data_IF_477058568912
#
_entry.id   IF_477058568912
#
_cell.length_a   1.000
_cell.length_b   1.000
_cell.length_c   1.000
_cell.angle_alpha   90.00
_cell.angle_beta   90.00
_cell.angle_gamma   90.00
#
_symmetry.space_group_name_H-M   'P 1'
#
loop_
_entity.id
_entity.type
_entity.pdbx_description
1 polymer ?
#
# COMPACT_ATOMS: atom_id res chain seq x y z
N UNK A 1 27.52 -19.86 4.64
CA UNK A 1 26.70 -19.25 3.44
C UNK A 1 26.45 -20.15 2.13
N UNK A 2 27.37 -20.85 1.71
CA UNK A 2 26.88 -21.44 0.31
C UNK A 2 26.11 -23.13 0.96
N UNK A 3 25.79 -23.32 1.97
CA UNK A 3 24.56 -24.36 2.52
C UNK A 3 23.52 -24.07 2.60
N UNK A 4 23.16 -22.62 2.69
CA UNK A 4 22.29 -21.64 2.74
C UNK A 4 21.42 -21.42 1.81
N UNK A 5 22.03 -21.02 0.60
CA UNK A 5 21.82 -21.09 -1.26
C UNK A 5 21.48 -21.90 -1.42
N UNK A 6 21.70 -23.23 -1.38
CA UNK A 6 21.29 -24.61 -1.59
C UNK A 6 20.11 -24.92 -0.99
N UNK A 7 19.70 -24.55 0.07
CA UNK A 7 18.55 -24.90 0.80
C UNK A 7 17.72 -23.73 0.40
N UNK A 8 18.06 -22.84 -0.08
CA UNK A 8 17.04 -21.49 -0.70
C UNK A 8 16.58 -22.05 -2.24
N UNK A 9 17.57 -22.80 -2.74
CA UNK A 9 17.52 -22.86 -4.43
C UNK A 9 16.46 -24.44 -4.56
N UNK A 10 16.37 -25.31 -3.53
CA UNK A 10 15.51 -26.60 -3.37
C UNK A 10 14.36 -26.37 -3.00
N UNK A 11 13.83 -25.70 -2.23
CA UNK A 11 12.66 -24.99 -1.63
C UNK A 11 11.78 -24.66 -2.55
N UNK A 12 12.11 -24.34 -4.18
CA UNK A 12 11.29 -23.70 -5.05
C UNK A 12 10.66 -25.15 -5.93
N UNK A 13 11.58 -25.92 -6.02
CA UNK A 13 11.17 -27.63 -7.06
C UNK A 13 10.45 -28.73 -5.56
N UNK A 14 10.02 -28.30 -4.53
CA UNK A 14 9.24 -29.52 -3.46
C UNK A 14 8.27 -28.63 -3.67
N UNK A 15 7.98 -27.42 -3.72
CA UNK A 15 7.03 -26.16 -3.57
C UNK A 15 6.13 -26.13 -4.90
N UNK A 16 6.50 -26.83 -6.18
CA UNK A 16 5.54 -26.78 -7.44
C UNK A 16 5.00 -27.34 -7.27
N UNK A 17 4.94 -28.82 -6.95
CA UNK A 17 3.58 -30.07 -6.58
C UNK A 17 2.85 -29.22 -5.64
N UNK A 18 2.89 -28.50 -4.59
CA UNK A 18 1.86 -28.07 -4.11
C UNK A 18 1.23 -26.61 -4.33
N UNK A 19 2.30 -25.57 -4.81
CA UNK A 19 1.73 -24.38 -5.30
C UNK A 19 1.38 -24.29 -6.85
N UNK A 20 0.91 -24.97 -7.32
CA UNK A 20 0.67 -25.55 -8.80
C UNK A 20 1.60 -24.82 -9.91
N UNK A 21 1.40 -24.72 -11.24
CA UNK A 21 1.99 -24.21 -12.25
C UNK A 21 2.38 -22.51 -12.16
N UNK A 22 2.82 -22.07 -11.63
CA UNK A 22 3.24 -20.17 -11.71
C UNK A 22 2.63 -20.06 -13.04
N UNK A 23 2.37 -20.37 -14.41
CA UNK A 23 2.55 -19.78 -15.37
C UNK A 23 0.99 -20.14 -16.08
N UNK A 24 0.03 -20.65 -15.49
CA UNK A 24 -1.37 -21.16 -15.07
C UNK A 24 -2.56 -19.86 -14.31
N UNK A 25 -3.48 -19.30 -15.40
CA UNK A 25 -4.14 -18.80 -14.81
C UNK A 25 -3.73 -17.35 -14.34
N UNK A 26 -2.15 -16.79 -15.42
CA UNK A 26 -2.17 -15.10 -15.50
C UNK A 26 -3.10 -14.53 -15.94
N UNK A 27 -3.50 -13.13 -15.72
CA UNK A 27 -3.66 -12.16 -16.51
C UNK A 27 -2.96 -10.99 -16.57
N UNK A 28 -3.00 -10.86 -18.03
CA UNK A 28 -2.42 -9.43 -18.50
C UNK A 28 -3.70 -8.25 -19.23
N UNK A 29 -2.72 -7.18 -19.87
CA UNK A 29 -3.42 -6.59 -20.06
C UNK A 29 -2.65 -5.05 -20.28
N UNK A 30 -3.37 -4.74 -21.39
CA UNK A 30 -2.93 -2.96 -21.47
C UNK A 30 -3.89 -2.08 -21.36
N UNK A 31 -3.81 -0.76 -21.29
CA UNK A 31 -5.09 0.26 -21.73
C UNK A 31 -4.45 1.57 -21.65
N UNK A 32 -5.10 2.20 -22.92
CA UNK A 32 -4.77 4.06 -22.73
C UNK A 32 -6.30 4.80 -22.13
N UNK A 33 -5.54 6.00 -21.48
CA UNK A 33 -6.53 6.68 -20.84
C UNK A 33 -6.12 7.84 -21.29
N UNK A 34 -6.80 9.03 -21.42
CA UNK A 34 -6.54 10.14 -21.94
C UNK A 34 -7.94 11.52 -21.23
N UNK A 35 -7.29 12.56 -20.78
CA UNK A 35 -8.31 13.37 -19.77
C UNK A 35 -8.06 15.16 -20.16
N UNK A 36 -9.09 15.70 -20.61
CA UNK A 36 -8.93 17.00 -21.13
C UNK A 36 -10.21 17.54 -20.21
N UNK A 37 -9.49 18.64 -19.48
CA UNK A 37 -10.32 19.52 -19.39
C UNK A 37 -10.57 20.78 -19.28
N UNK A 38 -11.57 21.94 -19.03
CA UNK A 38 -11.24 23.93 -19.05
C UNK A 38 -11.26 23.89 -17.70
N UNK A 39 -10.23 24.81 -17.71
CA UNK A 39 -10.43 26.14 -16.42
C UNK A 39 -8.50 25.12 -15.83
N UNK A 40 -8.69 25.40 -14.49
CA UNK A 40 -7.53 25.59 -14.19
C UNK A 40 -6.78 24.37 -13.81
N UNK A 41 -7.74 23.52 -12.95
CA UNK A 41 -7.37 21.87 -12.44
C UNK A 41 -8.73 20.79 -13.33
N UNK A 42 -8.31 19.52 -13.54
CA UNK A 42 -9.39 18.68 -13.49
C UNK A 42 -10.33 18.61 -12.53
N UNK A 43 -11.26 17.71 -12.80
CA UNK A 43 -12.57 17.93 -11.60
C UNK A 43 -12.28 16.99 -10.74
N UNK A 44 -12.07 17.12 -9.39
CA UNK A 44 -11.87 16.24 -8.60
C UNK A 44 -12.38 14.77 -8.49
N UNK A 45 -13.09 14.13 -9.43
CA UNK A 45 -14.34 13.05 -9.47
C UNK A 45 -12.65 12.34 -10.46
N UNK A 46 -12.06 13.02 -11.44
CA UNK A 46 -11.02 12.52 -12.22
C UNK A 46 -9.86 12.12 -11.84
N UNK A 47 -9.98 12.47 -10.22
CA UNK A 47 -8.07 12.16 -9.59
C UNK A 47 -8.51 11.36 -8.37
N UNK A 48 -9.72 11.34 -7.47
CA UNK A 48 -10.20 10.95 -6.38
C UNK A 48 -10.08 9.45 -7.04
N UNK A 49 -9.83 8.30 -6.20
CA UNK A 49 -10.01 6.71 -6.02
C UNK A 49 -8.72 6.04 -6.91
N UNK A 50 -8.15 7.24 -7.88
CA UNK A 50 -7.13 6.35 -8.67
C UNK A 50 -5.37 5.89 -8.78
N UNK A 51 -5.49 5.87 -7.52
CA UNK A 51 -3.91 5.08 -7.37
C UNK A 51 -2.85 5.96 -7.40
N UNK A 52 -3.30 6.88 -8.04
CA UNK A 52 -2.04 7.71 -8.19
C UNK A 52 -1.40 7.53 -9.70
N UNK A 53 -2.67 7.63 -10.39
CA UNK A 53 -2.73 7.19 -11.61
C UNK A 53 -3.66 8.54 -12.54
N UNK A 54 -3.65 9.44 -11.46
CA UNK A 54 -4.22 10.65 -12.08
C UNK A 54 -3.86 11.72 -11.92
N UNK A 55 -3.96 13.15 -12.48
CA UNK A 55 -3.68 14.44 -12.03
C UNK A 55 -4.22 15.26 -12.05
N UNK A 56 -3.97 16.59 -10.77
CA UNK A 56 -4.97 17.39 -11.01
C UNK A 56 -4.86 18.66 -12.19
N UNK A 57 -4.09 18.18 -13.00
CA UNK A 57 -3.79 18.60 -14.41
C UNK A 57 -4.57 18.71 -15.33
N UNK A 58 -5.22 19.38 -16.48
CA UNK A 58 -6.59 20.23 -16.59
C UNK A 58 -6.20 19.05 -17.90
N UNK A 59 -4.99 18.41 -18.36
CA UNK A 59 -4.42 17.50 -19.41
C UNK A 59 -3.44 16.46 -19.13
N UNK A 60 -3.92 15.20 -19.65
CA UNK A 60 -3.46 13.96 -19.26
C UNK A 60 -3.37 12.76 -20.15
N UNK A 61 -2.22 12.11 -20.49
CA UNK A 61 -2.67 10.62 -21.21
C UNK A 61 -1.86 9.48 -20.40
N UNK A 62 -2.43 8.57 -20.22
CA UNK A 62 -1.16 7.38 -19.54
C UNK A 62 -1.68 6.23 -20.44
N UNK A 63 -0.55 5.57 -20.70
CA UNK A 63 -0.72 4.00 -21.62
C UNK A 63 -0.11 3.18 -20.16
N UNK A 64 -0.87 1.91 -20.04
CA UNK A 64 -0.52 1.20 -19.15
C UNK A 64 -0.59 0.09 -19.41
N UNK A 65 0.42 -1.06 -19.08
CA UNK A 65 0.25 -2.53 -19.25
C UNK A 65 0.66 -3.23 -17.96
N UNK A 66 0.12 -4.36 -17.45
CA UNK A 66 0.22 -5.38 -16.48
C UNK A 66 0.11 -6.85 -16.85
N UNK A 67 0.72 -8.00 -16.16
CA UNK A 67 1.14 -8.97 -15.84
C UNK A 67 0.46 -9.52 -14.49
N UNK A 68 -0.14 -10.37 -13.84
CA UNK A 68 -0.08 -10.98 -12.63
C UNK A 68 -1.02 -11.98 -12.59
N UNK A 69 -0.75 -12.76 -11.29
CA UNK A 69 -1.78 -13.94 -11.29
C UNK A 69 -1.95 -13.92 -9.43
N UNK A 70 -3.34 -14.27 -9.49
CA UNK A 70 -3.54 -14.16 -7.85
C UNK A 70 -3.95 -15.42 -7.24
N UNK A 71 -3.90 -14.82 -6.00
CA UNK A 71 -3.86 -16.54 -4.97
C UNK A 71 -5.11 -17.49 -5.37
N UNK A 72 -5.99 -17.01 -5.64
CA UNK A 72 -7.11 -17.34 -6.06
C UNK A 72 -7.03 -17.95 -7.10
N UNK A 73 -6.35 -18.02 -7.86
CA UNK A 73 -5.84 -19.02 -9.10
C UNK A 73 -6.16 -20.89 -8.35
N UNK A 74 -5.53 -21.12 -7.32
CA UNK A 74 -5.22 -22.25 -6.67
C UNK A 74 -6.34 -22.35 -5.44
N UNK A 75 -7.43 -21.69 -5.64
CA UNK A 75 -8.35 -21.53 -4.23
C UNK A 75 -8.43 -23.47 -3.63
N UNK A 76 -8.38 -24.36 -4.80
CA UNK A 76 -8.56 -25.81 -3.52
C UNK A 76 -7.26 -26.34 -2.95
N UNK A 77 -6.24 -25.51 -3.03
CA UNK A 77 -4.97 -25.81 -2.33
C UNK A 77 -4.78 -25.00 -1.00
N UNK A 78 -4.18 -25.48 -0.26
CA UNK A 78 -3.50 -24.68 1.02
C UNK A 78 -2.63 -24.10 1.00
N UNK A 79 -1.44 -23.91 -0.27
CA UNK A 79 -0.55 -23.25 -0.29
C UNK A 79 -0.44 -22.09 -1.86
N UNK A 80 -0.86 -21.32 -1.63
CA UNK A 80 -1.15 -20.62 -3.25
C UNK A 80 -0.15 -19.48 -2.83
N UNK A 81 0.06 -19.21 -5.10
CA UNK A 81 0.88 -17.88 -4.84
C UNK A 81 0.49 -17.21 -5.60
N UNK A 82 0.65 -16.22 -5.70
CA UNK A 82 0.38 -14.89 -6.36
C UNK A 82 1.42 -13.93 -6.54
N UNK A 83 1.64 -13.02 -7.70
CA UNK A 83 2.50 -12.14 -8.40
C UNK A 83 1.79 -11.31 -8.85
N UNK A 84 2.64 -10.03 -9.36
CA UNK A 84 1.93 -8.87 -10.36
C UNK A 84 3.21 -8.21 -10.42
N UNK A 85 2.83 -7.50 -12.29
CA UNK A 85 3.57 -6.04 -12.57
C UNK A 85 2.73 -5.21 -12.70
N UNK A 86 2.85 -3.88 -13.10
CA UNK A 86 2.34 -3.16 -13.14
C UNK A 86 2.79 -1.64 -13.75
N UNK A 87 2.87 -1.55 -15.17
CA UNK A 87 3.68 -0.61 -15.24
C UNK A 87 2.89 0.93 -16.50
N UNK A 88 3.26 1.81 -16.06
CA UNK A 88 2.67 3.13 -16.39
C UNK A 88 3.66 4.03 -17.40
N UNK A 89 2.95 4.62 -19.06
CA UNK A 89 3.98 6.03 -18.85
C UNK A 89 2.92 6.51 -18.88
N UNK A 90 3.16 8.19 -18.96
CA UNK A 90 2.60 9.37 -18.46
C UNK A 90 2.62 10.31 -19.21
N UNK A 91 2.18 11.22 -19.87
CA UNK A 91 2.00 12.91 -20.54
C UNK A 91 1.44 13.09 -19.48
N UNK A 92 1.64 14.32 -19.50
CA UNK A 92 1.10 15.92 -18.34
C UNK A 92 0.70 15.87 -16.94
N UNK A 93 2.04 14.41 -16.44
CA UNK A 93 1.83 14.23 -15.52
C UNK A 93 2.96 14.28 -14.66
N UNK A 94 4.18 14.57 -13.20
CA UNK A 94 4.76 15.02 -13.02
C UNK A 94 5.80 13.68 -12.98
N UNK A 95 4.98 12.42 -12.87
CA UNK A 95 6.12 11.19 -13.19
C UNK A 95 5.82 10.60 -14.51
N UNK A 96 6.82 10.40 -15.54
CA UNK A 96 5.97 9.88 -17.06
C UNK A 96 6.28 8.49 -16.86
N UNK A 97 7.12 7.81 -15.63
CA UNK A 97 7.40 6.49 -15.83
C UNK A 97 6.67 6.07 -14.43
N UNK A 98 5.79 5.63 -14.18
CA UNK A 98 5.17 4.91 -12.62
C UNK A 98 4.94 2.96 -12.99
N UNK A 99 5.79 2.90 -11.88
CA UNK A 99 5.83 1.83 -11.33
C UNK A 99 4.43 1.35 -10.42
N UNK A 100 3.74 0.86 -10.65
CA UNK A 100 2.14 1.06 -10.48
C UNK A 100 2.12 -0.11 -9.05
N UNK A 101 2.58 -1.61 -9.86
CA UNK A 101 2.74 -3.30 -9.04
C UNK A 101 3.71 -3.75 -9.12
N UNK A 102 4.57 -3.98 -8.41
CA UNK A 102 5.72 -5.04 -8.13
C UNK A 102 5.52 -6.05 -6.81
N UNK A 103 4.85 -7.12 -7.10
CA UNK A 103 4.81 -7.67 -5.63
C UNK A 103 4.81 -9.10 -6.34
N UNK A 104 5.34 -9.75 -5.05
CA UNK A 104 4.88 -10.97 -5.04
C UNK A 104 3.98 -11.91 -3.61
N UNK A 105 3.07 -12.76 -3.51
CA UNK A 105 2.70 -13.07 -2.22
C UNK A 105 2.44 -14.99 -2.40
N UNK A 106 2.34 -15.05 -1.27
CA UNK A 106 2.02 -16.65 -1.00
C UNK A 106 0.72 -16.77 0.50
N UNK A 107 -0.05 -17.48 -0.02
CA UNK A 107 -0.72 -17.30 1.20
C UNK A 107 -1.27 -18.95 1.44
N UNK A 108 -1.12 -19.13 2.75
CA UNK A 108 -1.39 -20.30 3.31
C UNK A 108 -2.77 -20.74 3.95
N UNK A 109 -3.75 -21.36 3.48
CA UNK A 109 -5.18 -21.45 4.01
C UNK A 109 -5.29 -19.90 4.41
N UNK A 110 -5.53 -19.36 5.42
CA UNK A 110 -6.40 -17.94 5.97
C UNK A 110 -5.29 -17.22 5.46
N UNK A 111 -3.95 -17.39 6.01
CA UNK A 111 -3.08 -16.17 6.11
C UNK A 111 -1.32 -16.41 5.17
N UNK A 112 -2.08 -14.52 4.91
CA UNK A 112 -1.00 -14.22 3.36
C UNK A 112 -0.11 -13.23 3.89
N UNK A 113 1.02 -13.91 3.42
CA UNK A 113 2.02 -13.07 3.59
C UNK A 113 2.44 -11.86 1.94
N UNK A 114 2.87 -10.74 1.50
CA UNK A 114 2.65 -10.50 0.43
C UNK A 114 4.56 -8.93 0.97
N UNK A 115 5.09 -9.19 -0.53
CA UNK A 115 5.88 -8.48 -0.56
C UNK A 115 6.02 -7.48 -1.66
N UNK A 116 6.22 -6.23 -1.86
CA UNK A 116 6.49 -5.49 -2.73
C UNK A 116 5.30 -4.37 -2.94
N UNK A 117 5.09 -3.84 -3.69
CA UNK A 117 3.92 -2.78 -4.12
C UNK A 117 2.90 -3.01 -4.60
N UNK A 118 1.63 -2.90 -4.32
CA UNK A 118 0.60 -3.82 -4.65
C UNK A 118 -0.81 -3.00 -4.15
N UNK A 119 -1.56 -2.69 -5.33
CA UNK A 119 -2.75 -1.87 -5.09
C UNK A 119 -3.74 -2.63 -4.09
N UNK A 120 -4.22 -2.14 -2.96
CA UNK A 120 -5.20 -2.87 -2.41
C UNK A 120 -6.50 -2.08 -2.34
N UNK A 121 -7.73 -2.98 -1.96
CA UNK A 121 -8.80 -2.19 -2.02
C UNK A 121 -9.11 -1.99 -0.19
N UNK A 122 -9.29 -0.92 0.55
CA UNK A 122 -9.29 -0.58 2.03
C UNK A 122 -10.94 -1.22 2.31
N UNK A 123 -11.27 -1.43 3.32
CA UNK A 123 -12.98 -2.67 3.96
C UNK A 123 -13.58 -1.33 3.87
N UNK A 124 -13.11 -0.22 4.55
CA UNK A 124 -13.57 0.89 5.24
C UNK A 124 -14.34 1.97 3.91
N UNK A 125 -14.22 1.68 2.99
CA UNK A 125 -13.68 2.36 1.72
C UNK A 125 -14.79 2.15 0.94
N UNK A 126 -16.35 3.08 0.50
CA UNK A 126 -17.11 2.93 -0.61
C UNK A 126 -16.31 3.55 -1.92
N UNK A 127 -15.88 2.35 -2.86
CA UNK A 127 -15.57 2.92 -4.33
C UNK A 127 -16.41 4.20 -4.71
N UNK A 128 -17.75 3.88 -4.47
CA UNK A 128 -19.15 4.92 -5.07
C UNK A 128 -19.25 6.28 -4.29
N UNK A 129 -19.20 6.35 -3.29
CA UNK A 129 -19.65 6.74 -2.06
C UNK A 129 -18.68 7.53 -1.82
N UNK A 130 -16.82 7.41 -1.69
CA UNK A 130 -16.36 8.12 -0.70
C UNK A 130 -15.40 8.75 -1.57
N UNK A 131 -14.90 9.79 -1.46
CA UNK A 131 -14.12 10.74 -1.90
C UNK A 131 -12.30 10.14 -1.65
N UNK A 132 -12.32 9.26 -0.69
CA UNK A 132 -11.09 8.68 -0.28
C UNK A 132 -10.71 7.77 1.01
N UNK A 133 -10.02 7.16 1.36
CA UNK A 133 -9.94 6.99 2.54
C UNK A 133 -9.02 8.05 3.87
N UNK A 134 -9.57 7.63 4.76
CA UNK A 134 -8.82 8.34 5.89
C UNK A 134 -7.45 8.07 6.84
N UNK A 135 -6.86 7.04 6.69
CA UNK A 135 -5.46 6.73 6.40
C UNK A 135 -4.91 6.94 5.38
N UNK A 136 -5.38 7.24 4.14
CA UNK A 136 -4.63 7.36 3.26
C UNK A 136 -4.82 8.46 1.98
N UNK A 137 -3.94 8.67 1.41
CA UNK A 137 -5.10 10.15 0.78
C UNK A 137 -6.04 9.58 -0.46
N UNK A 138 -6.37 10.30 -0.92
CA UNK A 138 -7.44 10.61 -1.96
C UNK A 138 -7.27 9.61 -3.24
N UNK A 139 -5.79 9.59 -3.96
CA UNK A 139 -5.09 9.39 -4.93
C UNK A 139 -4.07 8.65 -4.48
N UNK A 140 -3.72 8.09 -3.75
CA UNK A 140 -2.54 7.47 -2.75
C UNK A 140 -2.02 6.59 -3.58
N UNK A 141 -0.80 6.34 -4.40
CA UNK A 141 0.65 5.16 -5.30
C UNK A 141 0.45 4.26 -4.37
N UNK A 142 0.41 3.13 -4.64
CA UNK A 142 0.53 2.12 -3.17
C UNK A 142 2.33 2.13 -2.79
N UNK A 143 2.25 1.92 -1.56
CA UNK A 143 3.58 1.72 -1.27
C UNK A 143 3.74 0.26 -1.23
N UNK A 144 5.69 0.29 -1.62
CA UNK A 144 6.52 -0.88 -1.44
C UNK A 144 6.48 -1.65 0.26
N UNK A 145 5.63 -2.83 0.64
CA UNK A 145 5.84 -2.63 2.31
C UNK A 145 5.68 -4.58 1.88
N UNK A 146 6.52 -5.17 3.54
CA UNK A 146 6.16 -6.64 3.75
C UNK A 146 4.80 -6.28 4.26
N UNK A 147 3.91 -7.08 4.05
CA UNK A 147 2.60 -7.53 4.66
C UNK A 147 1.92 -8.42 5.10
N UNK A 148 1.59 -8.99 6.28
CA UNK A 148 0.82 -10.25 6.92
C UNK A 148 -0.71 -9.90 7.23
N UNK A 149 -1.24 -10.62 6.18
CA UNK A 149 -2.71 -10.16 6.46
C UNK A 149 -3.90 -11.50 6.45
N UNK A 150 -4.84 -11.61 6.97
CA UNK A 150 -6.26 -12.40 6.54
C UNK A 150 -6.82 -11.37 5.64
N UNK A 151 -6.75 -12.01 4.25
CA UNK A 151 -7.42 -10.86 3.10
C UNK A 151 -8.77 -11.20 3.20
N UNK A 152 -9.50 -12.16 3.84
CA UNK A 152 -11.06 -12.52 3.94
C UNK A 152 -11.54 -12.71 5.41
N UNK A 153 -12.70 -12.34 5.62
CA UNK A 153 -13.10 -12.77 7.30
C UNK A 153 -12.85 -13.92 7.14
N UNK A 154 -12.23 -14.20 8.11
CA UNK A 154 -11.80 -15.61 8.69
C UNK A 154 -13.04 -16.15 10.11
N UNK A 155 -13.10 -17.53 9.68
CA UNK A 155 -14.13 -17.33 10.67
C UNK A 155 -13.40 -17.96 11.78
N UNK A 156 -13.49 -17.45 13.32
CA UNK A 156 -12.99 -17.45 14.21
C UNK A 156 -13.63 -19.61 14.73
N UNK A 157 -12.82 -20.20 14.85
CA UNK A 157 -13.10 -22.07 14.84
C UNK A 157 -14.04 -21.77 16.65
N UNK A 158 -14.75 -22.57 16.69
CA UNK A 158 -15.75 -22.76 17.79
C UNK A 158 -16.69 -22.02 18.27
N UNK A 159 -16.94 -20.94 16.97
CA UNK A 159 -18.07 -20.11 17.37
C UNK A 159 -19.19 -20.65 16.50
N UNK A 160 -18.94 -21.72 15.65
CA UNK A 160 -20.66 -21.77 14.95
C UNK A 160 -20.31 -21.01 13.55
N UNK A 161 -19.58 -20.02 13.11
CA UNK A 161 -19.05 -18.70 12.39
C UNK A 161 -20.14 -17.97 12.44
N UNK A 162 -20.72 -17.17 13.69
CA UNK A 162 -20.88 -16.47 14.21
C UNK A 162 -19.95 -14.93 14.44
N UNK A 163 -18.69 -15.24 15.03
CA UNK A 163 -17.49 -14.25 14.93
C UNK A 163 -16.50 -14.99 14.04
N UNK A 164 -16.10 -13.90 13.18
CA UNK A 164 -14.94 -13.83 12.16
C UNK A 164 -14.34 -12.37 12.10
N UNK A 165 -13.27 -12.75 11.97
CA UNK A 165 -11.99 -11.48 11.56
C UNK A 165 -11.53 -11.47 10.92
N UNK A 166 -10.91 -10.01 10.23
CA UNK A 166 -9.85 -9.63 9.36
C UNK A 166 -8.80 -8.64 9.73
N UNK A 167 -8.04 -8.88 9.27
CA UNK A 167 -6.55 -7.84 9.91
C UNK A 167 -5.57 -7.90 8.72
N UNK A 168 -5.15 -7.17 8.63
CA UNK A 168 -3.21 -7.09 8.45
C UNK A 168 -2.40 -5.93 9.22
N UNK A 169 -1.37 -6.43 9.49
CA UNK A 169 -0.19 -5.71 9.89
C UNK A 169 1.27 -5.59 8.57
N UNK A 170 1.32 -4.36 8.17
CA UNK A 170 2.07 -4.28 7.26
C UNK A 170 3.34 -3.29 7.81
N UNK A 171 4.63 -3.44 7.37
CA UNK A 171 5.46 -2.19 6.90
C UNK A 171 6.09 -2.17 5.50
N UNK A 172 6.68 -0.93 5.68
CA UNK A 172 6.74 -0.20 4.51
C UNK A 172 7.87 1.06 4.04
N UNK A 173 7.70 1.38 2.85
CA UNK A 173 8.52 3.00 2.78
C UNK A 173 7.74 4.03 2.11
N UNK A 174 7.60 5.12 2.34
CA UNK A 174 7.36 5.96 0.86
C UNK A 174 8.20 6.27 0.70
N UNK A 175 7.67 6.33 -1.55
CA UNK A 175 9.02 6.82 -2.28
C UNK A 175 7.93 7.81 -3.21
N UNK A 176 8.89 9.08 -3.27
CA UNK A 176 7.90 10.02 -3.67
C UNK A 176 8.72 10.48 -4.92
N UNK A 177 10.11 8.93 -5.19
CA UNK A 177 11.04 9.57 -6.52
C UNK A 177 11.40 10.87 -6.57
N UNK A 178 11.87 12.02 -5.08
CA UNK A 178 12.08 12.71 -4.94
C UNK A 178 11.65 13.82 -5.01
N UNK A 179 10.05 14.20 -5.75
CA UNK A 179 9.29 14.96 -5.66
C UNK A 179 9.28 15.99 -4.61
N UNK A 180 9.21 15.92 -3.57
CA UNK A 180 8.81 16.45 -2.07
C UNK A 180 10.67 17.47 -2.03
N UNK A 181 11.42 16.97 -2.31
CA UNK A 181 12.84 17.71 -2.49
C UNK A 181 12.83 18.46 -4.16
N UNK A 182 12.17 17.99 -4.97
CA UNK A 182 12.14 19.01 -6.44
C UNK A 182 11.14 20.08 -6.08
N UNK A 183 10.32 19.69 -5.50
CA UNK A 183 9.24 21.02 -5.73
C UNK A 183 9.45 22.16 -4.21
N UNK A 184 10.44 21.46 -2.97
CA UNK A 184 10.44 22.43 -2.36
C UNK A 184 11.60 23.79 -1.96
N UNK A 185 12.64 23.05 -3.68
CA UNK A 185 13.72 23.61 -3.30
C UNK A 185 13.65 25.22 -3.98
N UNK A 186 12.65 25.98 -4.36
CA UNK A 186 12.73 27.17 -4.39
C UNK A 186 11.91 27.81 -3.17
N UNK A 187 11.38 27.00 -2.12
CA UNK A 187 11.15 27.73 -1.01
C UNK A 187 11.68 27.64 0.14
N UNK A 188 12.15 26.83 0.28
CA UNK A 188 13.09 26.10 1.36
C UNK A 188 12.16 25.67 2.80
N UNK A 189 10.88 25.02 1.83
CA UNK A 189 10.10 24.28 2.63
C UNK A 189 10.60 23.31 3.61
N UNK A 190 10.22 22.62 4.92
CA UNK A 190 10.62 21.59 4.98
C UNK A 190 10.13 20.49 4.45
N UNK A 191 10.92 18.98 4.37
CA UNK A 191 10.35 18.25 3.59
C UNK A 191 11.52 16.92 4.20
N UNK A 192 10.23 16.15 4.04
CA UNK A 192 10.95 14.31 4.65
C UNK A 192 11.10 13.59 3.65
N UNK A 193 12.24 12.86 3.68
CA UNK A 193 12.88 11.78 2.99
C UNK A 193 13.12 10.35 3.59
N UNK A 194 12.83 9.28 2.50
CA UNK A 194 13.23 7.89 3.03
C UNK A 194 12.49 7.61 4.48
N UNK A 195 11.10 8.43 4.37
CA UNK A 195 9.95 7.59 5.47
C UNK A 195 9.72 6.29 5.87
N UNK A 196 9.75 6.29 6.52
CA UNK A 196 8.92 4.48 7.13
C UNK A 196 7.21 4.28 7.24
N UNK A 197 6.71 3.53 6.60
CA UNK A 197 5.71 3.76 7.15
C UNK A 197 4.82 2.18 7.47
N UNK A 198 3.92 2.22 8.28
CA UNK A 198 3.21 1.33 9.34
C UNK A 198 2.09 1.30 9.00
N UNK A 199 1.53 -0.04 8.96
CA UNK A 199 -0.29 0.21 8.85
C UNK A 199 -0.94 -1.31 9.17
N UNK A 200 -1.72 -1.24 10.11
CA UNK A 200 -3.04 -1.99 10.91
C UNK A 200 -3.85 -1.93 10.76
N UNK A 201 -4.79 -2.94 10.63
CA UNK A 201 -6.13 -3.28 10.68
C UNK A 201 -6.56 -4.50 11.48
N UNK A 202 -7.53 -4.27 12.28
CA UNK A 202 -8.62 -5.47 12.84
C UNK A 202 -9.97 -4.89 12.57
N UNK A 203 -10.80 -6.10 11.89
CA UNK A 203 -12.02 -5.26 12.06
C UNK A 203 -12.54 -7.42 12.52
N UNK A 204 -13.73 -7.02 13.03
CA UNK A 204 -14.66 -8.22 13.53
C UNK A 204 -15.70 -8.10 13.10
N UNK A 205 -16.50 -9.22 12.60
CA UNK A 205 -17.79 -9.31 12.37
C UNK A 205 -18.35 -10.11 12.87
N UNK A 206 -19.76 -10.41 13.47
CA UNK A 206 -20.38 -10.49 14.53
C UNK A 206 -21.78 -10.49 13.76
N UNK A 207 -22.32 -12.54 12.99
CA UNK A 207 -23.32 -12.77 12.55
C UNK A 207 -23.03 -14.04 11.86
N UNK A 208 -23.86 -14.27 11.77
CA UNK A 208 -24.02 -16.06 10.88
C UNK A 208 -25.29 -16.08 9.63
N UNK A 209 -25.02 -15.46 8.62
CA UNK A 209 -26.12 -14.84 7.00
C UNK A 209 -26.60 -16.30 6.78
N UNK A 210 -26.20 -17.77 7.52
CA UNK A 210 -26.81 -18.99 6.99
C UNK A 210 -28.35 -18.91 7.90
N UNK A 211 -28.10 -18.24 9.26
CA UNK A 211 -29.16 -18.36 10.07
C UNK A 211 -29.66 -17.39 10.39
N UNK A 212 -28.90 -16.24 10.20
CA UNK A 212 -29.76 -14.60 10.38
C UNK A 212 -29.23 -13.72 9.72
N UNK A 213 -29.86 -12.86 8.76
CA UNK A 213 -29.27 -12.30 7.89
C UNK A 213 -28.37 -11.07 7.98
N UNK A 214 -28.79 -10.84 9.70
CA UNK A 214 -28.15 -9.47 9.89
C UNK A 214 -26.62 -9.83 10.30
N UNK A 215 -25.90 -9.21 9.86
CA UNK A 215 -24.26 -9.09 10.09
C UNK A 215 -23.46 -7.37 10.80
N UNK A 216 -23.36 -7.43 11.88
CA UNK A 216 -22.60 -6.00 12.05
C UNK A 216 -20.96 -6.03 11.93
N UNK A 217 -20.46 -5.20 10.84
CA UNK A 217 -18.87 -5.45 11.16
C UNK A 217 -18.33 -3.86 11.71
N UNK A 218 -17.08 -4.32 12.26
CA UNK A 218 -16.69 -3.21 13.15
C UNK A 218 -14.84 -2.92 13.33
N UNK A 219 -14.40 -2.34 13.37
CA UNK A 219 -12.82 -2.27 14.05
C UNK A 219 -12.08 -1.30 14.12
N UNK A 220 -11.03 -1.05 13.71
CA UNK A 220 -10.47 0.02 13.68
C UNK A 220 -9.07 -0.94 12.70
N UNK A 221 -8.97 0.71 12.30
CA UNK A 221 -7.40 1.09 10.86
C UNK A 221 -6.75 2.15 11.19
N UNK A 222 -4.95 1.58 10.98
CA UNK A 222 -4.36 2.88 11.64
C UNK A 222 -3.03 2.90 10.56
N UNK A 223 -2.83 4.06 10.28
CA UNK A 223 -1.31 4.10 9.53
C UNK A 223 -0.91 4.80 10.22
N UNK A 224 0.68 5.48 10.03
CA UNK A 224 1.58 5.57 10.54
C UNK A 224 3.04 6.08 10.00
N UNK A 225 3.02 7.36 9.36
CA UNK A 225 4.27 7.63 9.13
C UNK A 225 5.34 8.00 10.20
N UNK A 226 6.91 7.36 10.00
CA UNK A 226 7.73 7.32 10.75
C UNK A 226 9.23 7.30 10.57
N UNK A 227 10.12 8.20 11.23
CA UNK A 227 11.66 7.74 10.76
C UNK A 227 11.98 8.89 9.72
N UNK A 228 12.82 8.56 8.75
CA UNK A 228 13.60 8.90 7.67
C UNK A 228 14.30 9.91 8.19
N UNK A 229 14.63 10.74 7.20
CA UNK A 229 15.38 12.20 7.37
C UNK A 229 14.28 13.52 6.64
N UNK A 230 14.63 14.33 7.89
CA UNK A 230 13.96 16.18 7.88
C UNK A 230 14.70 16.71 7.39
N UNK A 231 14.33 17.81 6.26
CA UNK A 231 15.52 18.47 5.60
C UNK A 231 14.69 20.48 5.62
N UNK A 232 15.38 21.02 5.77
CA UNK A 232 14.69 22.00 6.13
C UNK A 232 14.13 23.10 7.33
N UNK A 233 14.32 21.79 8.64
CA UNK A 233 13.42 21.07 9.37
C UNK A 233 14.29 23.01 10.51
N UNK A 234 14.95 23.46 9.97
CA UNK A 234 15.49 24.73 10.73
C UNK A 234 14.20 25.62 11.14
N UNK A 235 14.86 26.79 11.98
CA UNK A 235 13.92 27.80 12.60
C UNK A 235 14.43 29.15 11.24
N UNK A 236 12.66 29.38 10.95
CA UNK A 236 12.68 30.07 10.11
C UNK A 236 12.79 32.14 10.86
N UNK A 237 13.89 32.33 9.71
CA UNK A 237 13.86 34.32 10.97
C UNK A 237 12.97 34.95 10.35
N UNK A 238 12.98 36.12 10.87
CA UNK A 238 11.66 37.29 10.51
C UNK A 238 11.57 37.89 9.12
N UNK A 239 12.84 37.55 8.73
CA UNK A 239 13.45 37.99 7.33
C UNK A 239 13.21 36.79 6.12
N UNK A 240 12.20 35.79 6.33
CA UNK A 240 12.37 34.72 5.81
C UNK A 240 13.06 33.18 5.56
N UNK A 241 14.25 34.03 5.99
CA UNK A 241 15.84 33.03 5.60
C UNK A 241 15.22 32.02 6.58
N UNK A 242 15.53 30.50 6.12
CA UNK A 242 15.43 29.18 6.83
C UNK A 242 16.77 28.77 7.03
N UNK A 243 17.33 28.66 8.81
CA UNK A 243 18.26 28.08 9.11
C UNK A 243 18.00 26.55 8.67
N UNK A 244 18.95 26.00 7.68
CA UNK A 244 19.25 24.95 7.04
C UNK A 244 19.43 23.88 8.23
N UNK A 245 18.73 23.03 8.46
CA UNK A 245 18.42 21.82 9.53
C UNK A 245 18.40 20.63 8.78
N UNK A 246 19.34 19.38 8.40
CA UNK A 246 19.09 18.12 8.93
C UNK A 246 18.99 16.98 9.57
N UNK A 247 17.76 16.96 10.18
CA UNK A 247 17.70 15.68 11.39
C UNK A 247 17.04 14.36 10.42
N UNK A 248 17.65 13.16 11.56
CA UNK A 248 17.50 12.10 11.22
C UNK A 248 16.84 11.43 12.20
N UNK A 249 15.34 11.06 12.12
CA UNK A 249 14.41 10.91 12.47
C UNK A 249 14.04 9.52 12.86
N UNK A 250 14.74 8.65 12.02
CA UNK A 250 14.73 7.03 12.55
C UNK A 250 15.69 6.89 14.28
N UNK A 251 15.46 6.53 15.18
CA UNK A 251 16.20 6.23 16.40
C UNK A 251 16.37 4.78 16.36
N UNK A 252 16.23 3.86 15.50
CA UNK A 252 16.25 2.31 15.71
C UNK A 252 14.92 1.88 16.28
N UNK A 253 14.96 0.73 16.87
CA UNK A 253 13.73 -0.13 17.31
C UNK A 253 12.83 0.59 18.18
N UNK A 254 13.03 1.28 18.87
CA UNK A 254 12.22 2.44 19.52
C UNK A 254 11.49 2.92 18.79
N UNK A 255 11.73 3.70 17.61
CA UNK A 255 10.78 4.50 16.57
C UNK A 255 9.36 3.24 15.91
N UNK A 256 10.45 2.12 15.79
CA UNK A 256 9.53 0.81 15.34
C UNK A 256 7.88 0.48 15.92
N UNK A 257 8.63 0.65 17.82
CA UNK A 257 8.01 0.21 18.95
C UNK A 257 7.03 1.74 18.96
N UNK A 258 6.79 2.70 19.01
CA UNK A 258 6.35 4.02 18.84
C UNK A 258 5.46 3.73 18.10
N UNK A 259 6.02 3.48 16.21
CA UNK A 259 4.65 3.39 15.69
C UNK A 259 3.80 2.24 15.38
N UNK A 260 4.18 1.20 16.23
CA UNK A 260 3.58 0.48 16.20
C UNK A 260 1.62 -0.07 17.02
N UNK A 261 2.74 0.80 18.49
CA UNK A 261 1.86 1.41 19.52
C UNK A 261 0.74 2.21 19.65
N UNK A 262 -0.37 2.52 19.39
CA UNK A 262 -1.04 3.54 19.45
C UNK A 262 -0.98 4.42 20.62
N UNK A 263 -0.50 5.97 20.77
CA UNK A 263 -0.34 6.88 21.78
C UNK A 263 0.88 6.68 22.14
N UNK A 264 1.99 5.99 21.74
CA UNK A 264 3.30 5.39 22.20
C UNK A 264 4.58 6.68 21.69
N UNK A 265 4.19 7.72 20.89
CA UNK A 265 4.40 8.71 20.59
C UNK A 265 4.39 9.86 21.37
N UNK A 266 5.77 10.53 21.56
CA UNK A 266 6.25 11.75 22.37
C UNK A 266 5.46 12.98 21.58
N UNK A 267 4.79 13.81 21.28
CA UNK A 267 4.75 14.70 20.44
C UNK A 267 6.28 15.50 20.32
N UNK A 268 7.03 15.57 21.56
CA UNK A 268 8.11 16.73 21.16
C UNK A 268 9.33 16.33 20.77
N UNK A 269 9.24 15.19 20.08
CA UNK A 269 10.59 15.11 19.14
C UNK A 269 10.82 15.27 17.57
#
# INVERSE_FOLDING_TARGET
MRRLLILLAILPLTAQAQIGRLGENVRYGASMSGMASSGDYAPFWFTANRYGLATPNNESFLTRAFIGRSTTADSSRHWRMGYGADLAVAAGMDNHFILQQLYAEVQWKALRLSVGQKQRKLELLNDSLSSGAMTTGINTRPLPQVRLELPDFWAVPGTHRWLALKAHFAMGAYTDNGWQRSSTKTHSLPYTNNSLYHSKELLLRIGNRERFPLTLTGGLEMSTQFGGEGWNMGQRLDDGTVLSSHRKLFHGLSSIWHAIIPGGGDEDD
#
